data_IF_465433450874
#
_entry.id   IF_465433450874
#
_cell.length_a   1.000
_cell.length_b   1.000
_cell.length_c   1.000
_cell.angle_alpha   90.00
_cell.angle_beta   90.00
_cell.angle_gamma   90.00
#
_symmetry.space_group_name_H-M   'P 1'
#
loop_
_entity.id
_entity.type
_entity.pdbx_description
1 polymer ?
#
# COMPACT_ATOMS: atom_id res chain seq x y z
N UNK A 1 -0.52 10.32 -18.43
CA UNK A 1 -0.76 9.02 -18.93
C UNK A 1 -1.81 8.46 -19.77
N UNK A 2 -1.67 7.79 -20.71
CA UNK A 2 -3.13 6.89 -21.33
C UNK A 2 -3.05 5.78 -20.47
N UNK A 3 -4.76 5.12 -20.53
CA UNK A 3 -4.83 3.99 -19.57
C UNK A 3 -4.21 3.07 -20.18
N UNK A 4 -3.43 2.76 -21.46
CA UNK A 4 -2.90 1.57 -21.88
C UNK A 4 -1.60 1.50 -21.12
N UNK A 5 -1.19 2.25 -20.64
CA UNK A 5 0.00 2.35 -19.26
C UNK A 5 -0.09 1.68 -18.31
N UNK A 6 -1.03 1.89 -17.98
CA UNK A 6 -1.60 1.08 -16.13
C UNK A 6 -1.93 -0.50 -16.64
N UNK A 7 -2.30 -0.37 -17.85
CA UNK A 7 -2.80 -1.82 -18.46
C UNK A 7 -1.95 -3.07 -18.61
N UNK A 8 -0.64 -2.49 -19.12
CA UNK A 8 0.84 -3.10 -19.44
C UNK A 8 1.23 -3.24 -17.78
N UNK A 9 1.30 -2.37 -17.11
CA UNK A 9 1.90 -2.12 -15.86
C UNK A 9 1.60 -3.14 -14.94
N UNK A 10 0.01 -3.23 -15.28
CA UNK A 10 -1.42 -4.91 -14.49
C UNK A 10 -0.94 -6.00 -14.86
N UNK A 11 -0.24 -5.82 -16.21
CA UNK A 11 -0.01 -7.51 -16.75
C UNK A 11 1.43 -7.53 -16.52
N UNK A 12 2.65 -6.36 -16.25
CA UNK A 12 3.51 -6.81 -16.04
C UNK A 12 3.71 -7.49 -14.17
N UNK A 13 2.98 -6.81 -13.65
CA UNK A 13 2.53 -6.99 -12.03
C UNK A 13 2.15 -8.53 -11.85
N UNK A 14 0.95 -9.15 -12.67
CA UNK A 14 0.74 -9.89 -12.65
C UNK A 14 1.76 -11.35 -13.16
N UNK A 15 2.37 -11.22 -14.09
CA UNK A 15 3.64 -12.05 -14.63
C UNK A 15 4.63 -12.06 -13.36
N UNK A 16 5.05 -11.11 -13.06
CA UNK A 16 5.78 -11.20 -11.83
C UNK A 16 5.00 -11.44 -10.60
N UNK A 17 4.08 -11.46 -10.64
CA UNK A 17 3.31 -12.17 -8.96
C UNK A 17 3.41 -13.72 -9.27
N UNK A 18 2.98 -14.37 -10.59
CA UNK A 18 3.06 -15.54 -10.95
C UNK A 18 3.95 -16.33 -10.55
N UNK A 19 5.61 -15.36 -11.84
CA UNK A 19 6.57 -15.57 -11.24
C UNK A 19 7.33 -15.57 -9.81
N UNK A 20 6.96 -15.10 -9.16
CA UNK A 20 7.31 -14.76 -8.01
C UNK A 20 6.42 -15.81 -6.86
N UNK A 21 5.44 -16.53 -7.26
CA UNK A 21 4.68 -17.55 -6.32
C UNK A 21 5.29 -18.86 -6.87
N UNK A 22 6.18 -18.91 -8.06
CA UNK A 22 6.87 -20.07 -8.79
C UNK A 22 8.48 -19.92 -8.10
N UNK A 23 9.03 -18.84 -8.09
CA UNK A 23 10.05 -18.78 -7.16
C UNK A 23 9.72 -19.31 -5.31
N UNK A 24 8.42 -19.20 -4.90
CA UNK A 24 8.61 -19.21 -3.64
C UNK A 24 8.13 -20.89 -3.34
N UNK A 25 7.16 -21.24 -4.48
CA UNK A 25 6.65 -22.40 -4.21
C UNK A 25 6.98 -23.31 -5.42
N UNK A 26 8.55 -23.60 -6.24
CA UNK A 26 8.69 -24.61 -7.22
C UNK A 26 8.21 -25.74 -7.17
N UNK A 27 8.13 -26.13 -7.77
CA UNK A 27 7.56 -27.92 -8.09
C UNK A 27 8.61 -28.87 -7.81
N UNK A 28 10.00 -28.98 -7.46
CA UNK A 28 11.16 -28.88 -7.02
C UNK A 28 11.07 -28.68 -5.51
N UNK A 29 10.75 -28.93 -4.51
CA UNK A 29 10.75 -28.37 -2.94
C UNK A 29 12.20 -28.07 -2.46
N UNK A 30 13.22 -28.97 -3.61
CA UNK A 30 14.50 -28.76 -2.84
C UNK A 30 14.97 -27.15 -3.49
N UNK A 31 14.53 -26.69 -4.61
CA UNK A 31 14.62 -24.88 -5.19
C UNK A 31 13.67 -24.42 -3.81
N UNK A 32 13.00 -24.27 -3.21
CA UNK A 32 12.10 -23.27 -2.36
C UNK A 32 13.19 -22.64 -1.53
N UNK A 33 12.39 -21.83 -1.17
CA UNK A 33 13.45 -20.57 0.00
C UNK A 33 13.70 -21.29 1.33
N UNK A 34 14.77 -21.46 1.72
CA UNK A 34 15.06 -21.60 2.73
C UNK A 34 15.71 -20.99 4.19
N UNK A 35 16.30 -19.89 3.45
CA UNK A 35 17.33 -19.51 4.11
C UNK A 35 16.88 -17.74 4.25
N UNK A 36 16.86 -17.08 5.45
CA UNK A 36 16.61 -15.82 5.78
C UNK A 36 17.33 -15.12 4.19
N UNK A 37 18.29 -15.52 4.01
CA UNK A 37 18.70 -14.29 2.44
C UNK A 37 17.66 -14.76 1.34
N UNK A 38 17.32 -15.57 1.46
CA UNK A 38 15.93 -16.18 0.04
C UNK A 38 15.04 -15.45 0.33
N UNK A 39 13.98 -15.54 2.02
CA UNK A 39 13.09 -15.04 2.01
C UNK A 39 13.32 -13.53 1.67
N UNK A 40 14.55 -12.58 2.27
CA UNK A 40 14.55 -11.53 1.84
C UNK A 40 14.46 -11.04 0.75
N UNK A 41 15.08 -11.95 -0.50
CA UNK A 41 14.74 -11.60 -1.49
C UNK A 41 13.53 -11.26 -1.99
N UNK A 42 12.68 -12.94 -1.89
CA UNK A 42 11.78 -12.92 -1.94
C UNK A 42 10.20 -11.75 -1.37
N UNK A 43 10.79 -11.41 -0.22
CA UNK A 43 10.43 -10.00 0.37
C UNK A 43 10.00 -9.14 -0.52
N UNK A 44 11.41 -8.45 -1.07
CA UNK A 44 11.97 -7.36 -1.51
C UNK A 44 10.80 -7.24 -3.17
N UNK A 45 11.01 -8.57 -3.59
CA UNK A 45 10.34 -8.59 -4.90
C UNK A 45 8.64 -8.42 -4.80
N UNK A 46 8.01 -8.62 -3.71
CA UNK A 46 6.75 -8.98 -3.40
C UNK A 46 6.63 -7.72 -3.06
N UNK A 47 7.44 -6.20 -2.55
CA UNK A 47 7.17 -5.11 -2.44
C UNK A 47 7.17 -4.35 -3.47
N UNK A 48 8.15 -4.55 -4.50
CA UNK A 48 7.81 -4.08 -5.68
C UNK A 48 6.97 -4.42 -6.73
N UNK A 49 6.33 -5.40 -6.37
CA UNK A 49 5.31 -6.11 -7.15
C UNK A 49 3.60 -5.07 -6.55
N UNK A 50 3.69 -5.27 -5.38
CA UNK A 50 2.89 -4.25 -4.60
C UNK A 50 2.88 -2.75 -4.76
N UNK A 51 3.82 -2.13 -5.03
CA UNK A 51 3.84 -0.88 -5.32
C UNK A 51 3.57 -0.59 -7.02
N UNK A 52 3.60 -2.01 -8.01
CA UNK A 52 3.16 -1.77 -9.00
C UNK A 52 1.66 -1.95 -9.20
N UNK A 53 1.02 -2.88 -8.33
CA UNK A 53 -0.70 -3.31 -8.16
C UNK A 53 -1.54 -1.89 -7.31
N UNK A 54 -0.74 -1.17 -6.62
CA UNK A 54 -1.31 0.04 -5.95
C UNK A 54 -1.15 1.21 -6.36
N UNK A 55 -0.48 1.00 -7.46
CA UNK A 55 -0.37 2.46 -8.99
C UNK A 55 -1.16 2.14 -9.85
N UNK A 56 -1.44 0.43 -10.20
CA UNK A 56 -2.56 0.38 -11.22
C UNK A 56 -3.96 0.57 -10.44
N UNK A 57 -4.06 0.12 -9.31
CA UNK A 57 -5.37 0.32 -8.69
C UNK A 57 -6.09 1.86 -8.67
N UNK A 58 -5.10 2.42 -8.15
CA UNK A 58 -5.41 4.02 -7.88
C UNK A 58 -5.30 4.36 -9.40
N UNK A 59 -4.92 4.16 -10.50
CA UNK A 59 -4.82 4.86 -11.57
C UNK A 59 -5.98 4.33 -13.05
N UNK A 60 -6.40 3.50 -12.39
CA UNK A 60 -7.24 2.41 -13.75
C UNK A 60 -8.49 2.72 -13.01
N UNK A 61 -9.19 3.21 -14.08
CA UNK A 61 -10.69 3.88 -14.07
C UNK A 61 -11.84 3.14 -14.42
N UNK A 62 -11.88 1.86 -14.60
CA UNK A 62 -12.61 1.21 -15.15
C UNK A 62 -12.87 0.20 -13.57
N UNK A 63 -14.12 0.08 -12.93
CA UNK A 63 -14.63 -0.33 -11.82
C UNK A 63 -14.33 -1.56 -12.19
N UNK A 64 -14.95 -2.50 -12.87
CA UNK A 64 -14.74 -3.92 -12.63
C UNK A 64 -13.34 -4.47 -12.49
N UNK A 65 -12.02 -4.19 -13.38
CA UNK A 65 -11.10 -4.20 -13.55
C UNK A 65 -10.09 -4.08 -12.12
N UNK A 66 -10.69 -2.88 -11.40
CA UNK A 66 -10.13 -2.45 -10.28
C UNK A 66 -10.76 -3.41 -9.10
N UNK A 67 -11.73 -3.90 -9.46
CA UNK A 67 -12.17 -4.77 -8.21
C UNK A 67 -11.09 -5.85 -8.25
N UNK A 68 -10.62 -6.58 -9.49
CA UNK A 68 -9.59 -7.69 -9.54
C UNK A 68 -8.16 -7.46 -9.01
N UNK A 69 -8.06 -5.87 -9.78
CA UNK A 69 -6.73 -5.41 -9.05
C UNK A 69 -6.77 -5.20 -7.69
N UNK A 70 -7.70 -5.59 -7.07
CA UNK A 70 -7.73 -4.79 -5.36
C UNK A 70 -7.63 -6.39 -4.87
N UNK A 71 -8.10 -7.29 -5.50
CA UNK A 71 -8.29 -8.50 -4.86
C UNK A 71 -6.61 -8.84 -4.56
N UNK A 72 -6.17 -9.02 -5.90
CA UNK A 72 -4.64 -9.57 -6.30
C UNK A 72 -3.66 -8.56 -5.38
N UNK A 73 -4.10 -7.16 -5.17
CA UNK A 73 -3.34 -6.17 -4.21
C UNK A 73 -3.14 -7.00 -2.87
N UNK A 74 -4.46 -6.84 -2.53
CA UNK A 74 -5.03 -7.66 -0.53
C UNK A 74 -4.22 -8.87 -0.71
N UNK A 75 -4.31 -9.56 -1.55
CA UNK A 75 -3.84 -11.06 -1.27
C UNK A 75 -2.27 -11.03 -1.20
N UNK A 76 -1.43 -10.17 -2.41
CA UNK A 76 0.16 -9.70 -2.09
C UNK A 76 0.37 -9.17 -0.63
N UNK A 77 -0.33 -8.15 0.14
CA UNK A 77 -0.55 -7.57 1.24
C UNK A 77 -0.42 -8.59 2.26
N UNK A 78 -1.21 -9.90 2.20
CA UNK A 78 -1.03 -10.59 2.68
C UNK A 78 -0.05 -11.58 2.86
N UNK A 79 0.77 -11.91 1.78
CA UNK A 79 1.77 -12.59 1.54
C UNK A 79 2.71 -11.76 2.19
N UNK A 80 2.95 -10.52 2.16
CA UNK A 80 4.43 -10.03 2.38
C UNK A 80 4.01 -9.73 3.74
N UNK A 81 2.81 -9.42 4.36
CA UNK A 81 2.85 -9.85 6.30
C UNK A 81 3.38 -11.43 6.64
N UNK A 82 3.09 -12.44 5.85
CA UNK A 82 3.17 -13.65 6.32
C UNK A 82 4.57 -13.77 5.63
N UNK A 83 5.56 -13.31 5.01
CA UNK A 83 6.89 -13.61 4.64
C UNK A 83 7.35 -13.11 5.75
N UNK A 84 7.47 -11.58 5.95
CA UNK A 84 8.07 -11.02 7.35
C UNK A 84 7.68 -11.89 8.34
N UNK A 85 6.74 -12.47 8.44
CA UNK A 85 6.60 -12.72 10.01
C UNK A 85 7.84 -14.31 10.43
N UNK A 86 8.19 -14.86 9.08
CA UNK A 86 8.98 -15.94 8.57
C UNK A 86 10.24 -15.35 8.53
N UNK A 87 10.59 -14.05 8.07
CA UNK A 87 12.06 -13.67 8.27
C UNK A 87 12.28 -13.38 9.44
N UNK A 88 11.47 -12.78 10.84
CA UNK A 88 11.70 -12.70 12.23
C UNK A 88 11.98 -14.08 12.61
N UNK A 89 11.21 -15.07 12.49
CA UNK A 89 11.32 -16.49 13.03
C UNK A 89 12.98 -16.81 12.55
N UNK A 90 12.83 -16.71 10.89
CA UNK A 90 14.63 -16.94 10.80
C UNK A 90 15.58 -15.83 11.21
N UNK A 91 15.19 -15.00 11.78
CA UNK A 91 16.83 -14.01 12.27
C UNK A 91 16.44 -13.79 13.97
N UNK A 92 16.13 -15.22 14.51
CA UNK A 92 16.04 -15.46 15.60
C UNK A 92 15.30 -15.00 16.72
N UNK A 93 14.16 -14.45 15.97
CA UNK A 93 12.80 -13.47 16.92
C UNK A 93 12.89 -12.19 16.51
N UNK A 94 14.20 -11.55 16.06
CA UNK A 94 14.87 -10.25 15.83
C UNK A 94 13.72 -9.45 14.92
N UNK A 95 13.32 -8.52 15.10
CA UNK A 95 12.16 -7.79 13.95
C UNK A 95 12.83 -7.07 13.13
N UNK A 96 14.02 -6.54 13.60
CA UNK A 96 15.14 -5.76 12.77
C UNK A 96 15.60 -6.39 11.84
N UNK A 97 15.65 -6.55 10.67
CA UNK A 97 16.05 -7.68 9.29
C UNK A 97 16.93 -6.90 8.61
N UNK A 98 18.52 -6.93 8.48
CA UNK A 98 19.50 -6.05 7.90
C UNK A 98 19.47 -6.54 6.34
N UNK A 99 19.29 -5.52 5.49
CA UNK A 99 18.65 -5.65 3.98
C UNK A 99 19.98 -4.86 3.58
N UNK A 100 20.49 -4.24 3.71
CA UNK A 100 21.70 -3.71 2.73
C UNK A 100 22.54 -4.43 1.71
N UNK A 101 22.81 -5.46 2.20
CA UNK A 101 23.43 -6.25 1.19
C UNK A 101 23.30 -6.78 -0.10
N UNK A 102 21.86 -7.24 0.39
CA UNK A 102 20.73 -7.73 -0.57
C UNK A 102 20.35 -6.79 -1.48
N UNK A 103 20.13 -5.73 -0.83
CA UNK A 103 19.57 -4.28 -1.58
C UNK A 103 21.06 -4.08 -2.45
N UNK A 104 22.45 -4.52 -2.16
CA UNK A 104 23.49 -3.81 -3.34
C UNK A 104 23.48 -4.80 -4.26
N UNK A 105 23.64 -6.34 -3.83
CA UNK A 105 23.29 -7.49 -4.92
C UNK A 105 22.16 -7.14 -5.65
N UNK A 106 21.08 -7.09 -5.63
CA UNK A 106 19.64 -6.62 -6.08
C UNK A 106 20.11 -5.12 -7.41
N UNK A 107 21.23 -4.12 -6.89
CA UNK A 107 21.50 -3.29 -7.27
C UNK A 107 20.30 -2.27 -7.47
N UNK A 108 19.06 -2.24 -6.08
CA UNK A 108 18.07 -1.50 -5.64
C UNK A 108 18.56 -0.68 -4.77
N UNK A 109 17.74 0.81 -4.98
CA UNK A 109 17.84 1.87 -3.42
C UNK A 109 16.74 1.54 -2.52
N UNK A 110 17.15 2.12 -1.55
CA UNK A 110 16.66 2.16 -0.10
C UNK A 110 15.22 2.34 -0.31
N UNK A 111 14.67 2.95 -1.24
CA UNK A 111 13.65 3.45 -1.54
C UNK A 111 12.26 2.09 -1.88
N UNK A 112 12.99 1.12 -2.51
CA UNK A 112 12.29 0.05 -2.45
C UNK A 112 11.58 -0.59 -0.97
N UNK A 113 11.95 -0.47 -0.31
CA UNK A 113 11.44 -0.32 1.35
C UNK A 113 10.64 0.14 1.90
N UNK A 114 10.51 0.93 1.07
CA UNK A 114 9.48 2.17 1.71
C UNK A 114 7.69 1.25 1.25
N UNK A 115 6.83 0.95 2.29
CA UNK A 115 5.87 0.66 2.16
C UNK A 115 4.22 1.72 1.46
N UNK A 116 4.18 2.20 0.72
CA UNK A 116 3.47 2.52 0.61
C UNK A 116 1.29 2.27 1.15
N UNK A 117 1.37 3.18 2.20
CA UNK A 117 0.08 3.25 2.37
C UNK A 117 -1.15 2.79 1.59
N UNK A 118 -2.18 1.69 1.14
CA UNK A 118 -3.17 1.89 -0.14
C UNK A 118 -4.06 3.20 -0.23
N UNK A 119 -4.08 3.82 -1.33
CA UNK A 119 -5.07 5.08 -1.20
C UNK A 119 -6.53 4.98 -0.96
N UNK A 120 -7.10 3.27 -1.18
CA UNK A 120 -8.48 2.75 -0.80
C UNK A 120 -9.01 2.85 0.87
N UNK A 121 -8.01 3.01 1.14
CA UNK A 121 -7.68 2.73 3.19
C UNK A 121 -8.33 4.37 3.44
N UNK A 122 -8.02 5.16 2.79
CA UNK A 122 -8.70 6.60 2.93
C UNK A 122 -9.97 7.10 2.22
N UNK A 123 -9.89 6.47 0.74
CA UNK A 123 -11.23 6.86 -0.18
C UNK A 123 -12.36 6.51 -0.02
N UNK A 124 -12.36 4.99 0.17
CA UNK A 124 -13.72 3.94 1.02
C UNK A 124 -14.25 5.14 2.00
N UNK A 125 -13.66 4.99 3.14
CA UNK A 125 -14.11 5.92 4.27
C UNK A 125 -14.08 7.26 4.11
N UNK A 126 -13.93 7.67 3.18
CA UNK A 126 -14.17 9.26 2.77
C UNK A 126 -15.44 9.61 3.39
N UNK A 127 -16.58 8.80 3.25
CA UNK A 127 -17.79 9.73 3.69
C UNK A 127 -17.81 9.35 5.55
N UNK A 128 -17.01 8.29 5.88
CA UNK A 128 -17.33 7.97 7.13
C UNK A 128 -16.42 9.03 8.64
N UNK A 129 -15.03 9.12 7.39
CA UNK A 129 -13.86 10.14 7.99
C UNK A 129 -15.11 11.76 7.90
N UNK A 130 -15.75 12.27 6.89
CA UNK A 130 -16.46 13.25 6.91
C UNK A 130 -17.01 13.80 7.81
N UNK A 131 -18.04 12.07 8.03
CA UNK A 131 -19.09 12.26 9.08
C UNK A 131 -18.42 12.75 10.37
N UNK A 132 -17.27 11.35 11.00
CA UNK A 132 -16.60 11.46 12.10
C UNK A 132 -16.19 12.89 12.26
N UNK A 133 -15.36 14.06 11.16
CA UNK A 133 -15.07 14.92 11.58
C UNK A 133 -16.29 16.19 11.48
N UNK A 134 -16.83 15.90 11.36
CA UNK A 134 -18.78 16.86 11.77
C UNK A 134 -18.81 16.80 12.79
N UNK A 135 -18.91 15.72 13.42
CA UNK A 135 -19.42 14.88 14.54
C UNK A 135 -18.42 15.85 15.56
N UNK A 136 -17.06 15.98 15.48
CA UNK A 136 -16.40 15.63 16.27
C UNK A 136 -16.25 17.94 16.77
N UNK A 137 -16.14 18.19 15.17
CA UNK A 137 -16.77 19.83 15.20
C UNK A 137 -17.83 20.15 16.00
N UNK A 138 -18.72 19.43 15.65
CA UNK A 138 -20.23 19.37 16.52
C UNK A 138 -19.64 19.29 18.28
N UNK A 139 -19.29 18.39 18.33
CA UNK A 139 -19.16 18.06 20.24
C UNK A 139 -17.75 19.29 20.24
N UNK A 140 -16.49 20.00 19.24
CA UNK A 140 -15.88 20.92 19.95
C UNK A 140 -16.79 22.47 20.12
N UNK A 141 -17.47 22.51 19.58
CA UNK A 141 -18.40 23.56 19.38
C UNK A 141 -19.34 23.85 20.62
N UNK A 142 -20.57 22.62 20.70
CA UNK A 142 -20.95 22.23 22.02
C UNK A 142 -20.12 22.49 23.51
N UNK A 143 -19.09 21.62 23.62
CA UNK A 143 -18.30 22.08 24.80
C UNK A 143 -17.36 22.79 24.90
N UNK A 144 -17.25 23.51 23.81
CA UNK A 144 -16.16 25.26 23.51
C UNK A 144 -14.89 24.39 24.07
N UNK A 145 -14.32 23.42 23.48
CA UNK A 145 -13.30 22.75 23.70
C UNK A 145 -12.48 24.19 22.97
N UNK A 146 -11.49 24.43 23.26
CA UNK A 146 -10.12 25.28 22.24
C UNK A 146 -9.68 23.81 21.14
N UNK A 147 -9.49 23.93 19.69
CA UNK A 147 -9.19 23.22 19.10
C UNK A 147 -7.45 23.46 19.61
N UNK A 148 -6.87 22.47 20.16
CA UNK A 148 -5.10 22.08 19.92
C UNK A 148 -5.28 23.08 18.40
N UNK A 149 -4.10 24.24 18.64
CA UNK A 149 -3.47 25.02 17.64
C UNK A 149 -2.62 24.09 16.37
N UNK A 150 -3.08 24.01 15.13
CA UNK A 150 -2.62 23.32 14.32
C UNK A 150 -1.10 23.78 14.23
N UNK A 151 -0.78 24.49 15.51
CA UNK A 151 0.56 24.80 15.72
C UNK A 151 1.23 23.74 16.47
N UNK A 152 2.54 22.83 15.66
CA UNK A 152 3.33 21.59 15.49
C UNK A 152 3.60 21.24 17.36
N UNK A 153 3.12 20.39 17.72
CA UNK A 153 3.60 19.41 19.10
C UNK A 153 4.76 19.88 19.53
N UNK A 154 5.33 21.26 20.06
CA UNK A 154 6.18 21.36 20.64
C UNK A 154 5.91 22.65 21.63
N UNK A 155 5.03 21.98 22.50
CA UNK A 155 5.27 22.51 24.32
C UNK A 155 6.58 21.78 24.38
N UNK A 156 7.13 22.00 24.62
CA UNK A 156 9.09 21.15 25.58
C UNK A 156 8.03 21.82 26.75
N UNK A 157 9.16 20.84 27.77
CA UNK A 157 8.94 21.00 29.41
C UNK A 157 9.39 22.57 29.33
N UNK A 158 8.91 23.11 29.87
CA UNK A 158 9.10 24.78 30.82
C UNK A 158 10.86 24.26 30.71
N UNK A 159 11.75 25.24 29.88
CA UNK A 159 13.37 25.49 30.60
C UNK A 159 13.57 25.59 31.92
N UNK A 160 14.09 24.77 32.38
CA UNK A 160 14.57 25.08 34.21
C UNK A 160 15.09 26.67 34.36
N UNK A 161 14.72 27.13 35.20
CA UNK A 161 15.42 28.56 35.33
C UNK A 161 16.84 28.65 35.28
N UNK A 162 17.59 27.90 36.26
CA UNK A 162 18.99 27.97 35.34
C UNK A 162 19.39 28.11 34.30
N UNK A 163 19.17 27.15 33.64
CA UNK A 163 19.18 26.51 32.14
C UNK A 163 18.49 28.27 31.45
N UNK A 164 17.31 28.33 31.54
CA UNK A 164 17.03 30.42 31.12
C UNK A 164 18.12 31.31 31.39
N UNK A 165 18.72 31.01 32.73
CA UNK A 165 19.09 32.28 33.01
C UNK A 165 20.78 31.83 32.19
N UNK A 166 21.39 30.95 32.12
CA UNK A 166 22.75 30.64 31.65
C UNK A 166 22.13 31.28 29.74
N UNK A 167 20.91 31.08 29.26
CA UNK A 167 20.72 31.34 27.69
C UNK A 167 20.70 33.01 28.28
N UNK A 168 19.86 33.66 28.83
CA UNK A 168 19.91 35.12 29.03
C UNK A 168 21.90 35.64 28.51
N UNK A 169 22.38 35.32 29.89
CA UNK A 169 23.46 35.67 30.08
C UNK A 169 24.29 35.57 28.84
N UNK A 170 24.43 34.64 28.13
CA UNK A 170 25.00 33.74 27.10
C UNK A 170 24.50 35.15 26.10
N UNK A 171 23.46 34.88 25.69
CA UNK A 171 22.77 36.08 24.57
C UNK A 171 23.15 37.34 25.27
N UNK A 172 22.98 37.85 25.92
CA UNK A 172 23.45 39.14 26.52
C UNK A 172 24.97 39.15 26.33
N UNK A 173 25.78 38.77 26.83
CA UNK A 173 27.08 39.09 26.78
C UNK A 173 27.34 38.77 25.21
N UNK A 174 27.14 37.70 24.67
CA UNK A 174 27.33 37.66 22.76
C UNK A 174 26.61 39.00 22.43
N UNK A 175 25.61 39.63 23.06
CA UNK A 175 24.96 40.94 22.49
C UNK A 175 25.95 42.15 22.33
N UNK A 176 26.81 42.43 23.58
CA UNK A 176 27.54 43.14 24.16
C UNK A 176 28.50 43.16 23.53
N UNK A 177 29.38 41.44 22.89
CA UNK A 177 30.42 41.53 22.36
C UNK A 177 30.37 42.06 21.27
N UNK A 178 29.03 41.24 20.40
CA UNK A 178 28.52 42.15 19.05
C UNK A 178 28.70 43.22 18.88
N UNK A 179 28.45 44.18 19.79
CA UNK A 179 28.29 46.15 19.93
C UNK A 179 29.67 46.27 19.82
N UNK A 180 30.15 46.33 20.79
CA UNK A 180 31.32 46.44 21.25
C UNK A 180 32.46 46.10 19.86
N UNK A 181 32.31 44.93 19.02
CA UNK A 181 33.02 44.64 17.82
C UNK A 181 32.66 45.31 16.62
N UNK A 182 31.27 45.51 16.53
CA UNK A 182 31.18 46.72 15.65
C UNK A 182 31.20 47.75 15.82
N UNK A 183 31.50 48.62 17.34
CA UNK A 183 31.71 50.21 17.63
C UNK A 183 34.15 49.89 17.42
N UNK A 184 34.04 48.48 17.77
CA UNK A 184 35.44 48.96 17.78
C UNK A 184 35.94 48.56 16.36
N UNK A 185 34.97 48.30 15.27
CA UNK A 185 35.11 48.28 13.69
C UNK A 185 34.70 49.82 13.09
N UNK A 186 33.93 50.44 13.60
CA UNK A 186 33.36 51.36 13.04
C UNK A 186 34.79 52.54 13.82
N UNK A 187 35.47 52.20 14.69
CA UNK A 187 36.55 52.97 15.02
C UNK A 187 37.84 52.61 13.82
N UNK A 188 38.11 51.59 14.21
CA UNK A 188 39.51 51.46 13.19
C UNK A 188 39.19 51.68 11.60
N UNK A 189 37.92 51.65 11.36
CA UNK A 189 37.66 52.33 10.36
C UNK A 189 37.40 53.97 9.94
N UNK A 190 37.19 54.76 10.86
CA UNK A 190 37.25 55.99 11.04
C UNK A 190 38.55 56.35 11.37
N UNK A 191 39.58 55.42 12.38
CA UNK A 191 41.39 55.85 12.15
C UNK A 191 41.81 56.11 10.93
N UNK A 192 41.55 54.56 10.52
CA UNK A 192 42.09 53.97 9.24
C UNK A 192 41.89 54.85 8.22
N UNK A 193 40.57 55.73 8.10
CA UNK A 193 40.04 56.81 7.37
C UNK A 193 41.10 58.29 7.39
N UNK A 194 41.11 58.20 8.97
CA UNK A 194 42.02 59.52 9.14
C UNK A 194 43.59 59.07 9.16
N UNK A 195 43.74 58.29 9.01
CA UNK A 195 45.33 57.98 8.49
C UNK A 195 45.42 57.80 7.12
N UNK A 196 44.32 57.72 6.60
CA UNK A 196 44.27 58.05 4.94
C UNK A 196 44.21 59.50 4.66
N UNK A 197 43.67 60.43 5.28
CA UNK A 197 43.90 61.61 4.61
C UNK A 197 45.00 62.10 5.48
N UNK A 198 45.28 61.95 6.75
CA UNK A 198 46.25 62.65 6.82
C UNK A 198 47.58 62.14 5.81
N UNK A 199 47.95 61.01 5.74
CA UNK A 199 49.04 60.53 4.32
C UNK A 199 48.59 61.63 3.22
N UNK A 200 47.11 61.34 2.61
CA UNK A 200 46.83 62.22 1.78
C UNK A 200 47.19 63.83 1.74
N UNK A 201 47.24 64.24 2.91
CA UNK A 201 47.58 66.12 3.19
C UNK A 201 46.36 66.96 3.52
N UNK A 202 44.96 65.83 3.88
CA UNK A 202 43.89 66.42 3.84
C UNK A 202 42.86 65.83 3.18
N UNK A 203 41.39 66.29 3.41
CA UNK A 203 39.94 65.88 3.13
C UNK A 203 40.42 66.22 2.29
N UNK A 204 40.94 65.37 0.61
CA UNK A 204 40.23 65.50 -0.58
C UNK A 204 38.76 65.67 -1.16
N UNK A 205 37.99 66.38 -0.98
CA UNK A 205 36.55 66.85 -1.78
C UNK A 205 36.80 66.34 -2.63
N UNK A 206 35.98 65.49 -3.38
CA UNK A 206 36.26 65.22 -4.54
C UNK A 206 35.14 66.20 -5.39
N UNK A 207 35.66 66.75 -6.74
CA UNK A 207 35.06 67.48 -7.58
C UNK A 207 33.89 67.02 -8.02
N UNK A 208 32.60 67.62 -8.40
CA UNK A 208 31.73 66.94 -8.82
C UNK A 208 31.50 65.90 -9.50
N UNK A 209 32.22 66.41 -10.82
CA UNK A 209 32.74 65.40 -11.73
C UNK A 209 33.52 64.00 -11.44
N UNK A 210 34.61 63.71 -10.71
CA UNK A 210 35.32 63.14 -10.01
C UNK A 210 34.51 61.93 -8.96
N UNK A 211 33.00 62.81 -7.85
CA UNK A 211 32.14 62.18 -7.81
C UNK A 211 31.26 61.37 -8.71
N UNK A 212 30.99 61.83 -9.83
CA UNK A 212 30.18 61.22 -10.84
C UNK A 212 30.65 60.37 -10.80
N UNK A 213 31.67 60.91 -11.59
CA UNK A 213 32.46 59.20 -12.22
C UNK A 213 32.63 57.91 -11.49
N UNK A 214 32.99 58.42 -10.23
CA UNK A 214 32.64 57.04 -9.08
C UNK A 214 31.63 56.02 -9.30
N UNK A 215 30.34 57.35 -9.09
CA UNK A 215 29.62 56.87 -9.37
C UNK A 215 28.65 55.74 -10.08
N UNK A 216 29.43 56.54 -11.17
CA UNK A 216 28.70 55.92 -12.52
C UNK A 216 29.69 54.47 -12.77
N UNK A 217 30.88 54.59 -12.27
CA UNK A 217 31.75 53.40 -12.35
C UNK A 217 31.21 52.14 -11.70
N UNK A 218 30.42 52.61 -10.09
CA UNK A 218 30.23 51.57 -9.46
C UNK A 218 29.00 51.02 -9.95
N UNK A 219 27.93 51.86 -10.78
CA UNK A 219 26.40 51.55 -11.36
C UNK A 219 26.92 50.39 -12.38
N UNK A 220 27.80 51.19 -13.42
CA UNK A 220 28.32 50.08 -14.55
C UNK A 220 29.19 49.03 -14.12
N UNK A 221 29.92 48.82 -13.43
CA UNK A 221 30.59 47.12 -12.86
C UNK A 221 29.47 46.57 -12.11
N UNK A 222 28.37 47.20 -11.29
CA UNK A 222 27.13 45.92 -10.92
C UNK A 222 26.78 45.75 -11.75
N UNK A 223 26.13 46.82 -13.15
CA UNK A 223 25.30 46.30 -14.02
C UNK A 223 25.74 45.28 -15.29
N UNK A 224 27.30 45.41 -14.99
CA UNK A 224 28.41 44.44 -15.78
C UNK A 224 28.03 42.73 -15.18
N UNK A 225 28.66 42.84 -13.81
CA UNK A 225 28.48 41.84 -12.79
C UNK A 225 27.20 40.90 -13.16
N UNK A 226 26.45 41.85 -13.36
CA UNK A 226 24.59 41.08 -13.26
C UNK A 226 24.86 40.15 -14.81
N UNK A 227 25.12 41.21 -15.83
CA UNK A 227 25.42 40.38 -17.15
C UNK A 227 26.03 39.41 -17.41
N UNK A 228 27.10 39.54 -16.24
CA UNK A 228 28.47 38.65 -16.78
C UNK A 228 27.58 36.87 -15.67
N UNK A 229 27.25 37.31 -14.83
CA UNK A 229 26.34 36.06 -14.23
C UNK A 229 25.10 35.57 -14.70
N UNK A 230 24.52 36.38 -16.05
CA UNK A 230 23.27 36.08 -15.98
C UNK A 230 23.57 35.16 -17.58
N UNK A 231 25.03 35.39 -18.25
CA UNK A 231 25.54 34.96 -19.59
C UNK A 231 26.43 33.80 -19.11
N UNK A 232 27.19 33.76 -17.79
CA UNK A 232 27.81 32.64 -17.04
C UNK A 232 26.56 31.49 -16.91
N UNK A 233 25.56 31.78 -16.00
CA UNK A 233 24.46 30.62 -15.74
C UNK A 233 23.83 30.48 -17.03
N UNK A 234 24.02 31.27 -18.11
CA UNK A 234 22.82 30.65 -19.31
C UNK A 234 24.29 30.01 -20.27
N UNK A 235 25.11 30.18 -19.94
CA UNK A 235 26.50 28.86 -20.67
C UNK A 235 26.72 27.89 -19.53
N UNK A 236 26.72 27.52 -18.46
CA UNK A 236 26.77 26.64 -17.72
C UNK A 236 25.45 25.84 -18.30
N UNK A 237 24.16 26.41 -18.52
CA UNK A 237 23.26 25.65 -19.05
C UNK A 237 23.07 24.73 -20.37
N UNK A 238 23.97 25.73 -21.30
CA UNK A 238 24.16 25.45 -22.80
C UNK A 238 25.44 24.02 -22.56
N UNK A 239 26.55 24.36 -22.25
CA UNK A 239 27.18 23.39 -21.84
C UNK A 239 26.70 22.17 -21.18
N UNK A 240 25.78 22.37 -20.26
CA UNK A 240 25.21 21.08 -19.51
C UNK A 240 25.72 21.04 -17.86
N UNK A 241 26.24 21.92 -17.63
CA UNK A 241 26.81 21.58 -16.20
C UNK A 241 25.47 22.27 -14.99
N UNK A 242 24.53 22.78 -15.71
CA UNK A 242 23.66 23.30 -15.08
C UNK A 242 21.93 22.81 -15.72
N UNK A 243 21.21 22.17 -15.26
CA UNK A 243 19.85 22.05 -15.87
C UNK A 243 19.11 23.35 -16.00
N UNK A 244 18.58 23.58 -17.50
CA UNK A 244 17.51 24.21 -17.79
C UNK A 244 16.72 24.61 -16.78
N UNK A 245 16.18 26.00 -16.70
CA UNK A 245 15.28 25.73 -15.88
C UNK A 245 13.99 25.86 -16.28
N UNK A 246 13.13 25.18 -15.49
CA UNK A 246 11.80 24.67 -15.92
C UNK A 246 10.88 25.61 -16.17
N UNK A 247 9.78 25.24 -17.88
CA UNK A 247 9.14 26.13 -18.30
C UNK A 247 7.80 26.31 -17.34
N UNK A 248 7.71 26.57 -16.47
CA UNK A 248 6.15 27.37 -15.68
C UNK A 248 4.77 26.43 -16.14
N UNK A 249 5.01 26.40 -18.02
CA UNK A 249 3.84 26.41 -18.42
C UNK A 249 3.35 24.62 -18.76
N UNK A 250 4.70 24.42 -18.77
CA UNK A 250 5.23 22.68 -19.05
C UNK A 250 5.79 22.23 -18.51
N UNK A 251 5.12 22.33 -17.28
CA UNK A 251 5.97 21.56 -15.95
C UNK A 251 5.35 19.84 -15.96
N UNK A 252 5.93 18.81 -16.40
CA UNK A 252 5.33 17.70 -16.21
C UNK A 252 4.55 17.12 -15.13
N UNK A 253 5.50 17.94 -13.98
CA UNK A 253 4.51 17.49 -12.68
C UNK A 253 3.43 17.91 -12.43
N UNK A 254 2.88 19.50 -12.86
CA UNK A 254 1.74 19.96 -12.92
C UNK A 254 0.43 19.82 -13.68
N UNK A 255 1.05 18.76 -14.79
CA UNK A 255 0.48 18.34 -16.12
C UNK A 255 0.25 16.29 -15.11
N UNK A 256 0.57 16.04 -14.63
CA UNK A 256 0.53 14.61 -13.78
C UNK A 256 -0.30 14.83 -12.90
N UNK A 257 -0.32 15.76 -11.69
CA UNK A 257 -0.74 16.14 -10.46
C UNK A 257 -2.53 16.74 -11.40
N UNK A 258 -2.56 17.36 -12.67
CA UNK A 258 -3.70 17.90 -12.81
C UNK A 258 -4.27 16.34 -13.48
N UNK A 259 -3.58 15.55 -14.00
CA UNK A 259 -4.49 14.59 -14.97
C UNK A 259 -5.25 13.25 -13.47
N UNK A 260 -4.10 13.03 -12.27
CA UNK A 260 -4.52 12.05 -11.14
C UNK A 260 -5.84 12.57 -10.62
N UNK A 261 -6.30 14.24 -10.46
CA UNK A 261 -7.14 15.11 -10.17
C UNK A 261 -8.46 14.15 -11.08
N UNK A 262 -8.15 14.69 -11.83
CA UNK A 262 -9.02 14.46 -13.29
C UNK A 262 -9.61 12.65 -13.43
N UNK A 263 -8.81 11.89 -13.09
CA UNK A 263 -8.31 10.04 -13.09
C UNK A 263 -9.43 9.78 -12.03
N UNK A 264 -9.42 10.79 -10.35
CA UNK A 264 -10.26 10.47 -9.33
C UNK A 264 -11.83 11.07 -10.07
N UNK A 265 -11.96 11.95 -10.07
CA UNK A 265 -13.42 12.52 -10.68
C UNK A 265 -13.96 11.53 -11.66
N UNK A 266 -13.07 10.53 -12.31
CA UNK A 266 -13.86 9.63 -13.67
C UNK A 266 -13.89 8.81 -12.71
N UNK A 267 -12.90 8.51 -11.62
CA UNK A 267 -13.60 7.03 -11.36
C UNK A 267 -14.54 7.13 -9.96
N UNK A 268 -15.14 8.11 -9.77
CA UNK A 268 -16.04 8.44 -8.93
C UNK A 268 -17.22 8.13 -9.65
N UNK A 269 -17.33 8.56 -10.75
CA UNK A 269 -18.52 8.50 -11.78
C UNK A 269 -18.60 7.53 -12.28
N UNK A 270 -17.37 6.51 -13.23
CA UNK A 270 -17.74 5.09 -13.51
C UNK A 270 -17.79 4.30 -12.48
N UNK A 271 -17.53 4.42 -11.09
CA UNK A 271 -18.27 3.47 -10.32
C UNK A 271 -19.87 3.48 -9.65
N UNK A 272 -20.28 4.94 -9.59
CA UNK A 272 -21.39 4.98 -9.91
C UNK A 272 -22.36 4.13 -10.28
N UNK A 273 -22.05 4.54 -12.43
CA UNK A 273 -22.48 4.05 -13.13
C UNK A 273 -22.58 3.05 -12.85
N UNK A 274 -21.49 2.23 -12.82
CA UNK A 274 -21.32 0.90 -12.39
C UNK A 274 -22.10 0.29 -11.44
N UNK A 275 -22.59 0.86 -10.03
CA UNK A 275 -23.33 0.16 -8.88
C UNK A 275 -24.80 0.32 -9.66
N UNK A 276 -25.21 1.61 -10.12
CA UNK A 276 -26.39 1.94 -11.08
C UNK A 276 -26.61 0.55 -12.13
N UNK A 277 -25.29 0.27 -12.88
CA UNK A 277 -25.94 -0.77 -13.85
C UNK A 277 -26.14 -2.22 -12.93
N UNK A 278 -25.04 -2.39 -11.86
CA UNK A 278 -25.44 -3.49 -10.75
C UNK A 278 -26.86 -3.96 -10.74
N UNK A 279 -27.36 -3.19 -10.12
CA UNK A 279 -28.60 -3.03 -9.42
C UNK A 279 -30.03 -3.28 -10.76
N UNK A 280 -29.92 -2.92 -11.88
CA UNK A 280 -30.54 -2.38 -12.98
C UNK A 280 -30.15 -4.14 -13.70
N UNK A 281 -29.14 -4.34 -13.64
CA UNK A 281 -29.60 -5.91 -14.45
C UNK A 281 -29.95 -7.23 -13.52
N UNK A 282 -29.19 -6.76 -12.19
CA UNK A 282 -29.94 -7.95 -11.00
C UNK A 282 -31.51 -7.46 -11.36
N UNK A 283 -31.60 -6.77 -11.02
CA UNK A 283 -33.41 -6.35 -11.14
C UNK A 283 -34.11 -7.30 -12.42
N UNK A 284 -33.56 -7.15 -13.61
CA UNK A 284 -33.63 -8.04 -15.29
C UNK A 284 -33.84 -9.12 -15.22
N UNK A 285 -32.31 -10.08 -14.34
CA UNK A 285 -32.19 -11.29 -13.96
C UNK A 285 -33.49 -11.66 -13.38
N UNK A 286 -33.62 -10.59 -12.56
CA UNK A 286 -34.73 -11.21 -11.12
C UNK A 286 -36.18 -11.60 -12.04
N UNK A 287 -36.46 -10.49 -13.36
CA UNK A 287 -37.59 -10.12 -14.00
C UNK A 287 -37.80 -11.65 -15.00
N UNK A 288 -37.18 -11.89 -15.99
CA UNK A 288 -36.20 -12.99 -16.50
C UNK A 288 -36.49 -13.96 -16.01
N UNK A 289 -35.31 -14.19 -15.07
CA UNK A 289 -34.88 -16.04 -14.53
C UNK A 289 -35.75 -16.08 -13.42
N UNK A 290 -36.62 -15.46 -12.46
CA UNK A 290 -36.98 -15.58 -11.51
C UNK A 290 -38.64 -15.78 -11.59
N UNK A 291 -39.23 -15.83 -13.06
CA UNK A 291 -40.51 -16.78 -13.54
C UNK A 291 -40.26 -17.75 -13.74
N UNK A 292 -38.73 -17.93 -14.56
CA UNK A 292 -38.94 -19.37 -14.95
C UNK A 292 -38.26 -20.43 -13.61
N UNK A 293 -37.54 -19.77 -12.36
CA UNK A 293 -37.32 -20.32 -11.62
C UNK A 293 -38.19 -20.64 -10.86
N UNK A 294 -39.37 -19.62 -10.73
CA UNK A 294 -40.42 -20.14 -9.88
C UNK A 294 -41.21 -21.40 -10.70
N UNK A 295 -41.41 -21.32 -12.09
CA UNK A 295 -42.48 -22.11 -12.46
C UNK A 295 -41.48 -23.56 -12.05
N UNK A 296 -40.25 -23.30 -12.41
CA UNK A 296 -39.50 -25.06 -11.86
C UNK A 296 -39.59 -25.30 -10.69
N UNK A 297 -39.57 -24.46 -9.87
CA UNK A 297 -39.53 -25.10 -8.32
C UNK A 297 -40.83 -25.45 -8.45
N UNK A 298 -42.49 -24.55 -9.00
CA UNK A 298 -43.30 -25.27 -8.55
C UNK A 298 -44.22 -26.69 -9.29
N UNK A 299 -42.90 -26.79 -10.58
CA UNK A 299 -43.40 -28.14 -11.02
C UNK A 299 -42.71 -29.30 -10.27
N UNK A 300 -41.31 -28.76 -9.74
CA UNK A 300 -40.42 -29.93 -9.07
C UNK A 300 -41.74 -30.16 -7.77
N UNK A 301 -42.25 -29.23 -6.98
CA UNK A 301 -43.12 -29.60 -6.18
C UNK A 301 -44.82 -30.25 -6.12
N UNK A 302 -44.91 -29.53 -7.32
CA UNK A 302 -45.86 -30.25 -7.78
C UNK A 302 -45.77 -31.86 -7.89
N UNK A 303 -44.46 -32.18 -8.65
CA UNK A 303 -44.37 -33.72 -9.33
C UNK A 303 -43.99 -34.21 -7.79
N UNK A 304 -43.17 -33.84 -6.85
CA UNK A 304 -43.37 -34.41 -5.65
C UNK A 304 -44.63 -34.90 -4.84
N UNK A 305 -45.46 -33.76 -4.92
CA UNK A 305 -46.68 -34.27 -4.45
C UNK A 305 -47.82 -35.14 -5.23
N UNK A 306 -47.13 -35.19 -6.46
CA UNK A 306 -48.27 -36.43 -7.36
C UNK A 306 -47.49 -37.91 -6.95
N UNK A 307 -46.30 -37.63 -6.91
CA UNK A 307 -45.60 -38.81 -6.89
C UNK A 307 -45.37 -39.29 -5.27
N UNK A 308 -45.94 -39.01 -4.11
CA UNK A 308 -46.06 -39.25 -2.61
C UNK A 308 -47.20 -39.00 -2.20
N UNK A 309 -48.42 -39.17 -3.49
CA UNK A 309 -49.75 -38.97 -2.74
C UNK A 309 -49.71 -40.59 -2.27
N UNK A 310 -51.08 -40.66 -1.60
CA UNK A 310 -51.39 -41.62 -0.70
C UNK A 310 -52.27 -42.63 -1.64
N UNK A 311 -51.96 -43.51 -2.01
CA UNK A 311 -52.56 -44.55 -3.23
C UNK A 311 -54.31 -44.76 -2.25
N UNK A 312 -54.32 -44.90 -1.01
CA UNK A 312 -55.61 -45.47 -0.30
C UNK A 312 -56.41 -44.26 0.42
N UNK A 313 -55.79 -43.74 0.52
CA UNK A 313 -56.25 -41.74 1.39
C UNK A 313 -56.58 -41.27 0.41
N UNK A 314 -55.77 -40.71 -0.18
CA UNK A 314 -55.71 -39.86 -1.50
C UNK A 314 -55.00 -38.12 -0.73
N UNK A 315 -54.76 -38.27 0.16
CA UNK A 315 -54.21 -37.02 0.79
C UNK A 315 -52.67 -37.17 0.43
N UNK A 316 -52.39 -35.69 0.75
CA UNK A 316 -50.96 -35.19 0.12
C UNK A 316 -50.33 -35.34 1.46
N UNK A 317 -48.48 -36.05 1.11
CA UNK A 317 -48.10 -36.07 2.37
C UNK A 317 -47.86 -34.45 2.91
N UNK A 318 -47.46 -34.49 4.38
CA UNK A 318 -46.69 -32.85 4.53
C UNK A 318 -44.51 -32.86 4.12
N UNK A 319 -44.96 -31.49 4.35
CA UNK A 319 -43.43 -31.10 4.11
C UNK A 319 -42.66 -31.67 5.06
N UNK A 320 -41.08 -31.67 4.17
CA UNK A 320 -40.24 -32.33 4.87
C UNK A 320 -39.84 -31.37 6.23
N UNK A 321 -39.69 -32.17 7.55
CA UNK A 321 -38.78 -31.13 8.32
C UNK A 321 -37.48 -30.35 8.43
N UNK A 322 -37.48 -29.22 9.00
CA UNK A 322 -36.44 -28.70 8.75
C UNK A 322 -35.04 -29.24 9.28
N UNK A 323 -35.19 -29.93 10.25
CA UNK A 323 -34.01 -31.13 10.52
C UNK A 323 -33.54 -31.99 9.72
N UNK A 324 -34.49 -32.65 8.63
CA UNK A 324 -34.27 -33.48 7.34
C UNK A 324 -33.43 -32.92 5.92
N UNK A 325 -33.60 -31.55 6.24
CA UNK A 325 -33.07 -31.17 5.26
C UNK A 325 -34.25 -29.98 4.96
N UNK A 326 -35.37 -30.18 4.81
CA UNK A 326 -36.64 -29.49 3.90
C UNK A 326 -37.58 -29.22 3.02
N UNK A 327 -37.41 -28.37 2.12
CA UNK A 327 -37.63 -27.93 1.27
C UNK A 327 -36.64 -28.01 -0.26
N UNK A 328 -35.27 -28.15 0.60
CA UNK A 328 -34.20 -28.52 -0.45
C UNK A 328 -34.50 -29.92 -1.02
N UNK A 329 -34.75 -31.29 -0.10
CA UNK A 329 -35.18 -32.34 -0.60
C UNK A 329 -35.40 -32.22 -1.47
N UNK A 330 -36.98 -31.54 -1.84
CA UNK A 330 -37.97 -32.09 -2.85
C UNK A 330 -37.18 -30.97 -4.32
N UNK A 331 -36.94 -30.27 -4.20
CA UNK A 331 -35.56 -28.84 -5.08
C UNK A 331 -34.16 -29.63 -5.62
N UNK A 332 -33.89 -30.26 -5.03
CA UNK A 332 -32.61 -31.09 -5.65
C UNK A 332 -32.37 -32.02 -4.68
N UNK A 333 -33.12 -32.94 -4.96
CA UNK A 333 -33.15 -34.94 -4.50
C UNK A 333 -31.56 -34.96 -4.20
N UNK A 334 -30.98 -36.07 -3.19
CA UNK A 334 -29.98 -36.43 -3.61
C UNK A 334 -29.70 -37.32 -4.48
N UNK A 335 -28.67 -37.75 -5.22
CA UNK A 335 -28.42 -38.43 -6.69
C UNK A 335 -28.19 -39.90 -5.33
N UNK A 336 -29.59 -40.54 -6.03
CA UNK A 336 -29.33 -41.93 -5.41
C UNK A 336 -28.66 -42.64 -6.57
N UNK A 337 -27.06 -43.09 -6.30
CA UNK A 337 -26.50 -43.88 -7.11
C UNK A 337 -27.00 -45.14 -7.00
N UNK A 338 -27.64 -45.20 -8.37
CA UNK A 338 -28.03 -46.38 -8.74
C UNK A 338 -27.27 -47.66 -8.06
N UNK A 339 -27.55 -48.81 -7.33
CA UNK A 339 -26.13 -49.65 -7.56
C UNK A 339 -25.97 -50.26 -8.76
N UNK A 340 -24.91 -50.27 -9.29
CA UNK A 340 -23.98 -50.64 -10.33
C UNK A 340 -24.89 -52.43 -10.73
N UNK A 341 -25.23 -52.82 -11.29
CA UNK A 341 -25.40 -54.15 -11.93
C UNK A 341 -24.25 -54.90 -11.83
N UNK A 342 -24.81 -55.86 -10.41
CA UNK A 342 -24.01 -56.57 -9.83
C UNK A 342 -23.33 -58.01 -10.93
N UNK A 343 -22.16 -57.85 -11.30
CA UNK A 343 -21.27 -59.11 -11.97
C UNK A 343 -21.81 -60.35 -11.73
N UNK A 344 -21.68 -60.75 -12.55
CA UNK A 344 -22.34 -62.26 -12.33
C UNK A 344 -21.48 -63.30 -11.86
N UNK A 345 -21.66 -64.72 -10.53
CA UNK A 345 -21.05 -65.42 -10.34
C UNK A 345 -20.68 -66.43 -11.17
N UNK A 346 -19.08 -66.66 -10.86
CA UNK A 346 -18.23 -67.89 -11.04
C UNK A 346 -18.48 -68.87 -9.93
N UNK A 347 -19.16 -69.87 -9.96
CA UNK A 347 -18.93 -70.85 -9.00
C UNK A 347 -17.63 -71.65 -9.18
N UNK A 348 -16.73 -72.43 -8.57
CA UNK A 348 -17.61 -73.45 -7.62
C UNK A 348 -16.40 -74.47 -6.64
N UNK A 349 -16.74 -74.67 -5.82
CA UNK A 349 -15.98 -76.12 -4.56
C UNK A 349 -15.15 -75.24 -3.82
N UNK A 350 -15.57 -75.76 -2.53
CA UNK A 350 -16.24 -76.90 -1.92
C UNK A 350 -15.52 -77.39 -0.04
N UNK A 351 -16.89 -77.16 0.71
CA UNK A 351 -16.90 -78.25 1.31
C UNK A 351 -15.86 -78.11 2.84
N UNK A 352 -17.24 -77.89 4.02
CA UNK A 352 -16.61 -79.54 5.36
C UNK A 352 -16.01 -77.33 6.24
N UNK A 353 -16.56 -77.40 7.45
CA UNK A 353 -17.69 -78.52 8.13
C UNK A 353 -17.65 -78.43 9.63
N UNK A 354 -18.26 -77.95 10.63
CA UNK A 354 -18.97 -78.36 11.82
C UNK A 354 -18.20 -77.50 12.88
N UNK A 355 -18.68 -76.69 14.15
CA UNK A 355 -18.80 -77.21 15.81
C UNK A 355 -17.44 -76.49 16.29
N UNK A 356 -17.98 -74.82 16.64
CA UNK A 356 -18.17 -75.34 18.09
C UNK A 356 -17.25 -74.97 19.44
N UNK A 357 -17.54 -74.27 20.42
CA UNK A 357 -17.17 -73.99 22.20
C UNK A 357 -15.17 -73.67 22.08
N UNK A 358 -15.00 -72.51 22.63
CA UNK A 358 -14.70 -72.12 23.81
C UNK A 358 -13.64 -72.39 24.31
N UNK A 359 -13.00 -71.36 24.89
CA UNK A 359 -12.08 -71.02 25.59
C UNK A 359 -10.65 -70.36 25.81
N UNK A 360 -10.33 -69.37 26.22
CA UNK A 360 -9.81 -68.58 27.18
C UNK A 360 -8.51 -68.66 27.61
N UNK A 361 -7.86 -67.39 27.64
CA UNK A 361 -6.75 -67.00 28.62
C UNK A 361 -5.41 -67.46 28.42
N UNK A 362 -4.83 -66.20 27.84
CA UNK A 362 -3.47 -65.83 28.81
C UNK A 362 -2.54 -66.65 28.66
N UNK A 363 -1.05 -66.29 28.52
CA UNK A 363 -0.08 -65.16 29.09
C UNK A 363 0.68 -64.60 28.66
N UNK A 364 1.67 -63.57 28.12
CA UNK A 364 2.92 -63.48 28.72
C UNK A 364 3.86 -64.09 27.93
N UNK A 365 4.72 -63.20 27.46
CA UNK A 365 6.36 -63.22 27.61
C UNK A 365 7.53 -63.07 26.40
N UNK A 366 7.88 -62.41 26.06
CA UNK A 366 9.27 -62.57 26.34
C UNK A 366 10.51 -62.54 25.32
N UNK A 367 10.98 -60.92 25.15
CA UNK A 367 12.13 -60.90 24.41
C UNK A 367 12.81 -61.39 23.51
N UNK A 368 13.60 -60.42 23.03
CA UNK A 368 15.16 -59.99 22.86
C UNK A 368 15.71 -61.13 21.75
N UNK A 369 15.86 -60.83 20.33
CA UNK A 369 17.10 -60.24 20.00
C UNK A 369 17.69 -61.15 18.97
N UNK A 370 18.31 -61.15 17.78
CA UNK A 370 19.41 -61.36 17.68
C UNK A 370 19.66 -60.89 16.14
N UNK A 371 21.03 -59.34 16.44
CA UNK A 371 22.06 -59.31 15.26
C UNK A 371 22.46 -60.24 14.19
N UNK A 372 22.65 -60.31 13.10
CA UNK A 372 23.90 -60.49 12.42
C UNK A 372 23.86 -61.22 10.93
N UNK A 373 23.57 -60.23 10.32
CA UNK A 373 25.42 -60.06 9.24
C UNK A 373 25.21 -58.62 8.93
#
# INVERSE_FOLDING_TARGET
MANVSFDIQWREAMMELLDQMEAENPDDEGLAPKDLAEFSCIYIKYLQIFKKLEECYDQVVHPQKRLDIRKALESTIGRILEIRLWMVKLNGGNDVVQLDDILVDLKLTPDVLEIPIPRYYVEDRAKELEERAKFLEALVDKYNVKRPSDAPLTVLPPLPEDEAIRCIQVNERGRQGRERAHIMQEIRRQSAFEEKIARMGGRQVLSRDEAATRVQAAARGFISRQRTKAVTESELVFIGMKPPQRDPTNDPKSKESKNLSRRKIVQSENQAEYNKALVNLKAKVREMEGQDMRETIQDCVNTWFVENRNPESGDYPDFPDEEDGGSKIILNPPIIEEPEPAAEPAAKKGKGGKDDKKGKKEEKGGKKGKKGK
#
